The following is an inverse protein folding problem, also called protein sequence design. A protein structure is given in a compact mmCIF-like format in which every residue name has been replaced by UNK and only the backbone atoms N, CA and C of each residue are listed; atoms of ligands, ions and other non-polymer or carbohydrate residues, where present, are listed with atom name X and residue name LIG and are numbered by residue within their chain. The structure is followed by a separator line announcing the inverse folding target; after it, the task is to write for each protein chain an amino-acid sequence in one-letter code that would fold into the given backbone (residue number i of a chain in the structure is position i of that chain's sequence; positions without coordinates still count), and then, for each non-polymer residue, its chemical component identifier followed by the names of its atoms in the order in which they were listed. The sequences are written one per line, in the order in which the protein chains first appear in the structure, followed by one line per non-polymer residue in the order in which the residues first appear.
data_IF_054848313904
#
_entry.id   IF_054848313904
#
_cell.length_a   1.000
_cell.length_b   1.000
_cell.length_c   1.000
_cell.angle_alpha   90.00
_cell.angle_beta   90.00
_cell.angle_gamma   90.00
#
_symmetry.space_group_name_H-M   'P 1'
#
loop_
_entity.id
_entity.type
_entity.pdbx_description
1 polymer ?
#
# COMPACT_ATOMS: atom_id res chain seq x y z
N UNK A 1 2.34 -15.21 -0.87
CA UNK A 1 1.82 -14.34 0.19
C UNK A 1 2.81 -13.54 1.20
N UNK A 2 2.93 -12.46 1.32
CA UNK A 2 3.98 -12.10 2.25
C UNK A 2 3.60 -11.01 3.08
N UNK A 3 4.20 -10.10 4.06
CA UNK A 3 3.72 -9.09 4.41
C UNK A 3 5.12 -7.91 4.03
N UNK A 4 4.49 -7.54 3.81
CA UNK A 4 5.35 -5.75 3.34
C UNK A 4 4.98 -4.31 3.70
N UNK A 5 6.04 -3.92 4.39
CA UNK A 5 6.33 -2.54 4.67
C UNK A 5 6.28 -1.66 3.90
N UNK A 6 5.76 -0.65 3.52
CA UNK A 6 6.20 0.50 2.12
C UNK A 6 5.82 2.01 3.17
N UNK A 7 6.83 2.82 3.03
CA UNK A 7 6.50 3.98 3.85
C UNK A 7 7.11 4.72 2.21
N UNK A 8 6.47 6.30 3.08
CA UNK A 8 6.37 7.25 1.61
C UNK A 8 5.04 7.07 0.80
N UNK A 9 3.56 6.26 0.93
CA UNK A 9 2.62 5.89 0.04
C UNK A 9 1.79 6.73 -0.36
N UNK A 10 2.05 8.38 0.41
CA UNK A 10 1.11 9.23 -0.44
C UNK A 10 0.81 9.38 -1.54
N UNK A 11 2.03 9.32 -2.32
CA UNK A 11 2.07 9.74 -4.14
C UNK A 11 3.33 8.83 -4.42
N UNK A 12 3.53 8.99 -6.33
CA UNK A 12 4.20 8.35 -6.67
C UNK A 12 4.68 6.88 -6.26
N UNK A 13 6.10 6.71 -6.40
CA UNK A 13 6.69 5.44 -6.56
C UNK A 13 5.93 4.27 -5.31
N UNK A 14 6.07 4.57 -4.04
CA UNK A 14 5.59 4.26 -3.06
C UNK A 14 4.14 3.60 -2.67
N UNK A 15 2.80 4.55 -3.53
CA UNK A 15 1.66 4.34 -3.75
C UNK A 15 1.73 3.50 -4.91
N UNK A 16 2.21 3.14 -5.84
CA UNK A 16 2.20 2.30 -6.77
C UNK A 16 2.65 0.75 -6.81
N UNK A 17 3.67 0.93 -5.79
CA UNK A 17 4.34 -0.45 -5.13
C UNK A 17 3.31 -0.94 -4.38
N UNK A 18 2.43 -0.03 -3.05
CA UNK A 18 1.88 -0.69 -2.40
C UNK A 18 0.73 -1.81 -2.95
N UNK A 19 -0.17 -0.89 -4.50
CA UNK A 19 -1.24 -1.16 -4.97
C UNK A 19 -0.78 -2.45 -5.84
N UNK A 20 0.27 -2.61 -6.11
CA UNK A 20 1.40 -3.80 -6.90
C UNK A 20 0.99 -4.81 -6.11
N UNK A 21 1.83 -4.82 -4.89
CA UNK A 21 2.10 -5.75 -3.90
C UNK A 21 0.54 -6.32 -3.27
N UNK A 22 -0.53 -5.51 -3.16
CA UNK A 22 -1.27 -5.88 -2.36
C UNK A 22 -2.36 -6.54 -3.80
N UNK A 23 -2.33 -5.93 -4.79
CA UNK A 23 -2.97 -6.89 -6.06
C UNK A 23 -2.46 -7.96 -6.37
N UNK A 24 -1.02 -7.84 -6.05
CA UNK A 24 -0.72 -9.51 -6.53
C UNK A 24 -1.28 -10.21 -5.17
N UNK A 25 -1.79 -10.06 -3.78
CA UNK A 25 -1.87 -11.03 -2.84
C UNK A 25 -1.29 -11.14 -1.67
N UNK A 26 -0.46 -9.72 -1.62
CA UNK A 26 0.08 -9.56 -0.35
C UNK A 26 -0.40 -8.50 0.36
N UNK A 27 -0.20 -8.66 2.02
CA UNK A 27 -0.50 -7.94 2.60
C UNK A 27 0.47 -6.71 2.95
N UNK A 28 -0.13 -5.89 2.48
CA UNK A 28 0.86 -4.08 2.66
C UNK A 28 0.20 -3.08 3.71
N UNK A 29 1.55 -3.33 4.99
CA UNK A 29 1.35 -2.00 5.54
C UNK A 29 1.75 -0.16 4.93
N UNK A 30 1.20 -0.01 4.43
CA UNK A 30 1.31 1.29 3.72
C UNK A 30 1.46 2.72 4.80
N UNK A 31 3.02 3.47 5.15
CA UNK A 31 2.82 4.15 6.11
C UNK A 31 2.81 5.20 5.39
N UNK A 32 2.21 6.52 5.46
CA UNK A 32 2.20 7.97 5.14
C UNK A 32 1.74 8.51 5.93
N UNK A 33 2.10 10.18 5.59
CA UNK A 33 1.18 11.59 6.95
C UNK A 33 -0.23 11.70 6.06
N UNK A 34 -0.37 10.84 4.83
CA UNK A 34 -1.45 11.21 4.11
C UNK A 34 -2.16 10.03 3.01
N UNK A 35 -3.21 9.07 3.62
CA UNK A 35 -3.06 8.11 3.19
C UNK A 35 -4.14 8.41 1.56
N UNK A 36 -3.86 7.86 0.98
CA UNK A 36 -5.01 8.06 -0.49
C UNK A 36 -5.90 7.30 -0.28
N UNK A 37 -7.16 7.64 -0.67
CA UNK A 37 -8.44 6.96 -0.38
C UNK A 37 -8.46 5.47 -1.10
N UNK A 38 -7.74 5.13 -2.04
CA UNK A 38 -7.44 4.10 -2.91
C UNK A 38 -6.46 2.90 -1.84
N UNK A 39 -5.74 3.46 -1.26
CA UNK A 39 -5.03 2.42 -0.25
C UNK A 39 -5.66 1.98 0.95
N UNK A 40 -7.10 2.77 1.78
CA UNK A 40 -7.42 2.74 2.44
C UNK A 40 -8.97 1.83 2.02
N UNK A 41 -9.27 1.53 0.69
CA UNK A 41 -10.31 0.91 0.03
C UNK A 41 -9.69 -0.52 -0.47
N UNK A 42 -9.14 -0.47 -0.39
CA UNK A 42 -8.06 -1.90 -0.93
C UNK A 42 -7.83 -2.39 0.37
N UNK A 43 -8.63 -3.81 0.28
CA UNK A 43 -8.62 -5.44 1.14
C UNK A 43 -7.63 -5.58 1.80
N UNK A 44 -6.35 -5.62 0.81
CA UNK A 44 -5.08 -6.22 1.48
C UNK A 44 -4.06 -5.28 1.72
N UNK A 45 -4.85 -4.06 1.91
CA UNK A 45 -3.61 -2.63 2.76
C UNK A 45 -4.03 -2.30 3.76
N UNK A 46 -3.03 -2.43 5.19
CA UNK A 46 -3.48 -1.68 5.82
C UNK A 46 -2.52 -0.48 6.20
#
# INVERSE_FOLDING_TARGET
MKNIIITGTSRGIGFELALQFANEGHQVLAISRKTPKELIEHSNIT
#
